data_IF_235854991108
#
_entry.id   IF_235854991108
#
_cell.length_a   1.000
_cell.length_b   1.000
_cell.length_c   1.000
_cell.angle_alpha   90.00
_cell.angle_beta   90.00
_cell.angle_gamma   90.00
#
_symmetry.space_group_name_H-M   'P 1'
#
loop_
_entity.id
_entity.type
_entity.pdbx_description
1 polymer ?
#
# COMPACT_ATOMS: atom_id res chain seq x y z
N UNK A 1 -10.65 44.13 1.56
CA UNK A 1 -10.65 43.31 2.44
C UNK A 1 -11.76 42.02 1.81
N UNK A 2 -12.77 42.09 1.62
CA UNK A 2 -13.49 40.97 1.07
C UNK A 2 -13.00 40.42 -0.08
N UNK A 3 -12.78 41.25 -1.25
CA UNK A 3 -12.36 40.70 -2.78
C UNK A 3 -10.58 40.11 -2.34
N UNK A 4 -9.82 40.31 -1.35
CA UNK A 4 -8.53 40.12 -1.20
C UNK A 4 -8.60 38.90 -0.37
N UNK A 5 -9.28 38.39 0.29
CA UNK A 5 -9.40 37.11 1.03
C UNK A 5 -10.05 36.27 -0.03
N UNK A 6 -11.31 36.19 -0.74
CA UNK A 6 -11.43 35.40 -1.55
C UNK A 6 -10.57 35.60 -2.80
N UNK A 7 -9.20 36.05 -3.17
CA UNK A 7 -7.96 35.86 -4.42
C UNK A 7 -7.45 34.90 -3.44
N UNK A 8 -6.86 35.36 -1.97
CA UNK A 8 -6.13 34.26 -1.29
C UNK A 8 -6.46 32.67 -1.07
N UNK A 9 -8.10 32.44 -0.79
CA UNK A 9 -9.19 31.82 -0.68
C UNK A 9 -8.85 30.99 -2.04
N UNK A 10 -9.01 31.35 -3.30
CA UNK A 10 -8.95 30.65 -4.83
C UNK A 10 -7.69 30.17 -5.02
N UNK A 11 -6.34 31.04 -4.48
CA UNK A 11 -5.15 30.56 -4.86
C UNK A 11 -5.00 29.08 -4.31
N UNK A 12 -5.30 29.28 -2.61
CA UNK A 12 -5.37 27.74 -2.13
C UNK A 12 -5.50 26.65 -2.51
N UNK A 13 -6.90 27.06 -2.85
CA UNK A 13 -7.76 25.82 -3.20
C UNK A 13 -6.86 24.99 -4.86
N UNK A 14 -6.95 26.17 -5.64
CA UNK A 14 -5.62 25.72 -6.86
C UNK A 14 -4.29 24.89 -6.52
N UNK A 15 -3.96 25.53 -5.09
CA UNK A 15 -2.27 24.99 -4.99
C UNK A 15 -2.64 23.49 -4.66
N UNK A 16 -3.58 23.08 -3.73
CA UNK A 16 -4.21 21.93 -3.42
C UNK A 16 -4.58 20.63 -4.11
N UNK A 17 -5.23 21.18 -5.28
CA UNK A 17 -5.52 20.80 -6.53
C UNK A 17 -4.55 20.35 -7.45
N UNK A 18 -2.78 20.73 -7.15
CA UNK A 18 -1.82 20.06 -7.79
C UNK A 18 -1.20 19.03 -7.75
N UNK A 19 -1.73 17.70 -7.06
CA UNK A 19 -1.57 16.35 -6.92
C UNK A 19 -2.36 15.56 -7.03
N UNK A 20 -2.46 14.75 -8.09
CA UNK A 20 -2.88 13.97 -8.31
C UNK A 20 -3.01 13.07 -7.23
N UNK A 21 -4.81 12.71 -7.38
CA UNK A 21 -5.02 12.01 -5.81
C UNK A 21 -4.18 10.72 -5.75
N UNK A 22 -3.84 10.22 -7.29
CA UNK A 22 -3.62 8.59 -7.40
C UNK A 22 -1.52 8.77 -6.83
N UNK A 23 -1.32 9.59 -6.87
CA UNK A 23 0.15 10.03 -6.33
C UNK A 23 -0.25 10.10 -5.04
N UNK A 24 -0.04 8.83 -4.08
CA UNK A 24 -0.63 8.86 -2.64
C UNK A 24 0.62 9.43 -1.91
N UNK A 25 0.20 9.94 -0.88
CA UNK A 25 0.51 11.62 -0.03
C UNK A 25 1.89 10.58 1.10
N UNK A 26 2.15 9.58 0.80
CA UNK A 26 3.70 8.96 1.56
C UNK A 26 5.01 9.10 0.76
N UNK A 27 5.83 9.15 1.38
CA UNK A 27 6.98 8.93 1.02
C UNK A 27 7.16 8.02 -0.38
N UNK A 28 7.86 8.69 -1.67
CA UNK A 28 8.11 7.45 -2.43
C UNK A 28 8.76 6.51 -2.07
N UNK A 29 8.77 5.39 -2.13
CA UNK A 29 9.81 4.16 -1.66
C UNK A 29 9.21 3.36 -1.08
N UNK A 30 7.97 2.75 -0.34
CA UNK A 30 7.32 1.74 -0.10
C UNK A 30 5.87 1.96 0.14
N UNK A 31 5.53 0.93 -0.46
CA UNK A 31 3.94 0.35 -0.26
C UNK A 31 3.77 0.48 1.21
N UNK A 32 2.73 0.74 1.92
CA UNK A 32 2.14 0.80 3.40
C UNK A 32 2.01 -0.81 3.60
N UNK A 33 2.60 -1.40 4.52
CA UNK A 33 3.02 -2.52 5.05
C UNK A 33 1.11 -3.15 5.51
N UNK A 34 0.42 -4.08 4.72
CA UNK A 34 -0.88 -4.35 5.04
C UNK A 34 -0.43 -6.19 5.35
N UNK A 35 -0.89 -6.15 6.35
CA UNK A 35 -0.91 -7.29 7.21
C UNK A 35 -2.00 -8.69 6.47
N UNK A 36 -1.34 -9.62 6.26
CA UNK A 36 -2.83 -10.71 5.99
C UNK A 36 -3.63 -11.12 6.98
N UNK A 37 -3.08 -9.99 8.01
CA UNK A 37 -4.50 -10.81 9.18
C UNK A 37 -5.55 -9.57 9.12
N UNK A 38 -6.93 -10.21 9.27
CA UNK A 38 -7.89 -10.06 8.81
C UNK A 38 -7.71 -8.42 9.89
N UNK A 39 -8.85 -7.29 9.78
CA UNK A 39 -8.87 -6.13 10.45
C UNK A 39 -9.32 -5.82 11.52
N UNK A 40 -9.73 -6.98 11.97
CA UNK A 40 -10.24 -6.75 13.77
C UNK A 40 -9.66 -7.99 14.43
N UNK A 41 -7.80 -7.93 14.21
CA UNK A 41 -7.37 -8.65 15.38
C UNK A 41 -6.39 -7.55 16.26
N UNK A 42 -7.48 -6.53 16.75
CA UNK A 42 -6.73 -5.58 17.87
C UNK A 42 -6.47 -7.01 19.63
N UNK A 43 -6.60 -7.77 19.15
CA UNK A 43 -6.39 -8.98 20.55
C UNK A 43 -4.94 -9.73 19.85
N UNK A 44 -4.62 -9.55 18.56
CA UNK A 44 -2.99 -9.79 18.20
C UNK A 44 -1.63 -10.00 18.94
N UNK A 45 -2.18 -9.30 20.17
CA UNK A 45 -0.83 -9.56 21.20
C UNK A 45 -0.63 -10.33 22.15
N UNK A 46 -1.72 -11.30 22.22
CA UNK A 46 -2.28 -12.05 23.66
C UNK A 46 -1.90 -13.51 23.12
N UNK A 47 -1.43 -14.00 21.90
CA UNK A 47 -1.12 -15.33 21.17
C UNK A 47 0.16 -15.17 20.49
N UNK A 48 1.48 -15.75 21.60
CA UNK A 48 2.45 -15.00 21.17
C UNK A 48 2.71 -15.77 19.57
N UNK A 49 4.29 -14.96 19.56
CA UNK A 49 4.76 -15.27 17.87
C UNK A 49 5.53 -16.35 17.11
N UNK A 50 3.92 -17.61 17.29
CA UNK A 50 4.50 -18.88 17.13
C UNK A 50 2.96 -19.12 15.71
N UNK A 51 3.62 -18.87 14.84
CA UNK A 51 2.98 -19.19 13.54
C UNK A 51 1.90 -19.82 14.08
N UNK A 52 0.57 -19.13 14.10
CA UNK A 52 -0.57 -19.86 14.67
C UNK A 52 -1.02 -21.11 13.34
N UNK A 53 -1.07 -22.58 14.06
CA UNK A 53 -2.04 -23.31 13.35
C UNK A 53 -3.33 -23.68 12.76
N UNK A 54 -3.95 -22.53 13.46
CA UNK A 54 -5.86 -21.85 13.36
C UNK A 54 -5.65 -21.20 12.20
N UNK A 55 -5.19 -20.43 12.09
CA UNK A 55 -5.22 -18.95 10.61
C UNK A 55 -4.87 -19.90 9.76
N UNK A 56 -6.14 -20.43 8.25
CA UNK A 56 -5.92 -20.62 7.54
C UNK A 56 -5.04 -19.38 6.96
N UNK A 57 -3.78 -19.96 6.17
CA UNK A 57 -3.03 -18.83 5.18
C UNK A 57 -3.58 -18.49 3.83
N UNK A 58 -4.60 -16.97 4.05
CA UNK A 58 -5.25 -16.40 3.04
C UNK A 58 -4.06 -15.55 2.75
N UNK A 59 -4.62 -15.55 0.63
CA UNK A 59 -3.56 -14.26 0.27
C UNK A 59 -4.73 -12.86 0.61
N UNK A 60 -3.64 -12.28 0.73
CA UNK A 60 -3.84 -10.62 1.70
C UNK A 60 -5.40 -10.06 0.38
N UNK A 61 -5.51 -10.35 -0.76
CA UNK A 61 -6.06 -9.66 -1.52
C UNK A 61 -7.88 -10.39 -1.25
N UNK A 62 -7.59 -11.55 -0.49
CA UNK A 62 -9.24 -11.88 0.08
C UNK A 62 -9.42 -11.47 0.78
N UNK A 63 -8.70 -10.40 1.84
CA UNK A 63 -9.19 -9.57 3.22
C UNK A 63 -9.95 -10.73 3.90
N UNK A 64 -9.49 -11.55 4.20
CA UNK A 64 -9.75 -12.56 5.19
C UNK A 64 -11.06 -13.43 4.65
N UNK A 65 -11.62 -13.50 3.48
CA UNK A 65 -12.66 -14.30 2.72
C UNK A 65 -12.29 -15.40 2.40
N UNK A 66 -12.12 -16.58 3.29
CA UNK A 66 -12.39 -18.33 2.56
C UNK A 66 -12.72 -18.78 1.76
N UNK A 67 -14.19 -17.91 1.92
CA UNK A 67 -15.23 -18.36 0.92
C UNK A 67 -15.29 -18.30 -0.82
N UNK A 68 -14.64 -17.05 -0.63
CA UNK A 68 -14.11 -16.58 -1.93
C UNK A 68 -12.94 -17.33 -2.56
N UNK A 69 -11.79 -17.67 -1.80
CA UNK A 69 -10.47 -17.88 -2.21
C UNK A 69 -11.48 -19.82 -2.39
N UNK A 70 -12.15 -20.11 -2.02
CA UNK A 70 -12.51 -21.37 -1.84
C UNK A 70 -13.23 -21.82 -2.91
N UNK A 71 -14.12 -20.82 -3.40
CA UNK A 71 -14.81 -20.69 -4.61
C UNK A 71 -13.34 -20.42 -6.25
N UNK A 72 -13.36 -19.64 -5.99
CA UNK A 72 -12.06 -19.32 -7.18
C UNK A 72 -10.97 -20.48 -7.33
N UNK A 73 -10.83 -21.33 -6.34
CA UNK A 73 -9.85 -22.64 -6.06
C UNK A 73 -11.17 -23.66 -7.30
N UNK A 74 -11.88 -23.64 -7.00
CA UNK A 74 -13.22 -24.52 -7.87
C UNK A 74 -12.62 -24.03 -9.39
N UNK A 75 -12.17 -22.85 -10.10
CA UNK A 75 -12.00 -22.51 -11.16
C UNK A 75 -11.42 -23.31 -11.95
N UNK A 76 -11.39 -23.09 -13.31
CA UNK A 76 -10.18 -23.88 -14.04
C UNK A 76 -8.51 -22.68 -14.00
N UNK A 77 -8.14 -22.91 -13.89
CA UNK A 77 -6.24 -22.45 -13.57
C UNK A 77 -6.80 -20.97 -14.51
N UNK A 78 -7.20 -20.82 -15.76
CA UNK A 78 -7.26 -20.27 -16.76
C UNK A 78 -8.22 -19.13 -16.57
N UNK A 79 -8.92 -19.43 -15.61
CA UNK A 79 -10.06 -18.40 -14.84
C UNK A 79 -9.64 -18.28 -13.81
N UNK A 80 -8.97 -18.37 -12.85
CA UNK A 80 -8.11 -17.90 -11.74
C UNK A 80 -7.61 -16.45 -12.07
N UNK A 81 -7.69 -15.64 -10.98
CA UNK A 81 -7.34 -14.50 -11.25
C UNK A 81 -5.32 -14.44 -10.40
N UNK A 82 -4.85 -13.27 -11.57
CA UNK A 82 -3.66 -13.70 -11.45
C UNK A 82 -2.74 -13.71 -9.98
N UNK A 83 -3.62 -12.80 -8.92
CA UNK A 83 -3.31 -12.54 -7.60
C UNK A 83 -3.37 -13.91 -6.74
N UNK A 84 -4.49 -15.10 -7.10
CA UNK A 84 -4.78 -16.07 -5.80
C UNK A 84 -3.53 -17.38 -6.92
N UNK A 85 -3.28 -17.04 -8.09
CA UNK A 85 -2.24 -18.22 -9.02
C UNK A 85 -1.05 -17.37 -8.64
N UNK A 86 -0.35 -16.28 -7.96
CA UNK A 86 0.92 -15.77 -7.47
C UNK A 86 1.14 -15.47 -6.48
N UNK A 87 -0.19 -15.97 -5.00
CA UNK A 87 -0.15 -15.07 -3.92
C UNK A 87 1.17 -15.30 -3.03
N UNK A 88 1.69 -16.48 -2.96
CA UNK A 88 3.09 -16.78 -2.54
C UNK A 88 4.25 -15.89 -2.99
N UNK A 89 4.31 -16.00 -4.41
CA UNK A 89 5.19 -14.95 -4.95
C UNK A 89 5.09 -13.03 -4.51
N UNK A 90 4.11 -12.79 -4.61
CA UNK A 90 3.76 -11.34 -4.32
C UNK A 90 3.74 -11.27 -2.70
N UNK A 91 3.77 -12.21 -1.89
CA UNK A 91 3.80 -12.09 -0.69
C UNK A 91 5.38 -12.00 -0.12
N UNK A 92 6.37 -13.21 -0.79
CA UNK A 92 7.94 -12.73 -1.04
C UNK A 92 7.76 -11.15 -1.48
N UNK A 93 7.35 -10.64 -2.48
CA UNK A 93 8.02 -9.47 -2.89
C UNK A 93 8.19 -8.53 -1.91
N UNK A 94 6.45 -8.36 -1.06
CA UNK A 94 5.85 -7.39 -0.03
C UNK A 94 7.29 -7.45 1.10
N UNK A 95 7.71 -9.11 1.55
CA UNK A 95 8.51 -8.60 1.91
C UNK A 95 10.15 -8.39 2.18
N UNK A 96 10.12 -8.57 0.97
CA UNK A 96 11.64 -7.29 0.47
C UNK A 96 11.25 -7.28 -0.90
N UNK A 97 10.62 -6.05 -0.80
CA UNK A 97 10.56 -5.41 -2.26
C UNK A 97 11.65 -5.03 -3.09
N UNK A 98 11.80 -5.31 -4.34
CA UNK A 98 12.93 -4.72 -5.13
C UNK A 98 12.59 -3.17 -5.43
N UNK A 99 13.86 -2.69 -4.44
CA UNK A 99 14.61 -1.00 -4.15
C UNK A 99 14.39 -0.38 -5.72
N UNK A 100 13.75 -0.28 -6.59
CA UNK A 100 14.56 0.86 -7.30
C UNK A 100 15.22 2.40 -6.92
N UNK A 101 16.40 2.69 -7.42
CA UNK A 101 17.49 3.88 -6.64
C UNK A 101 16.49 4.89 -7.54
N UNK A 102 15.82 5.53 -6.68
CA UNK A 102 15.55 6.50 -7.26
C UNK A 102 16.09 7.70 -7.88
N UNK A 103 15.71 8.33 -9.03
CA UNK A 103 16.41 9.22 -9.64
C UNK A 103 16.73 10.71 -8.89
N UNK A 104 17.92 10.57 -8.64
CA UNK A 104 18.78 11.71 -7.51
C UNK A 104 18.40 13.06 -8.21
N UNK A 105 17.93 13.67 -7.53
CA UNK A 105 17.14 15.01 -7.27
C UNK A 105 18.44 16.12 -7.41
N UNK A 106 18.32 16.91 -8.55
CA UNK A 106 19.03 17.67 -8.83
C UNK A 106 18.70 18.98 -8.44
N UNK A 107 18.10 19.29 -7.32
CA UNK A 107 17.42 20.20 -6.69
C UNK A 107 18.14 20.63 -5.43
N UNK A 108 18.49 18.88 -4.92
CA UNK A 108 19.19 18.89 -3.54
C UNK A 108 21.05 18.81 -3.32
N UNK A 109 21.33 18.99 -4.21
CA UNK A 109 22.68 18.91 -4.52
C UNK A 109 23.11 20.50 -4.28
N UNK A 110 22.72 21.70 -4.88
CA UNK A 110 22.89 22.82 -4.56
C UNK A 110 22.41 23.19 -3.19
N UNK A 111 21.94 22.27 -2.46
CA UNK A 111 21.11 22.66 -0.75
C UNK A 111 22.68 22.42 0.31
N UNK A 112 23.47 21.18 -0.51
CA UNK A 112 24.28 20.61 0.35
C UNK A 112 25.51 21.35 0.66
N UNK A 113 25.94 21.90 -0.82
CA UNK A 113 27.17 22.88 -0.70
C UNK A 113 27.57 24.25 -0.12
N UNK A 114 26.60 24.89 0.14
CA UNK A 114 26.33 25.90 1.10
C UNK A 114 26.33 25.69 2.29
N UNK A 115 26.36 24.90 3.05
CA UNK A 115 27.62 24.92 4.17
C UNK A 115 28.82 24.75 4.71
#
# INVERSE_FOLDING_TARGET
>A
MKITVLCVAMMVICCSAQRSPYAGRQPIGFPAIQSTAPPEDALGNRFGDDISTTTIRLPIEALGDADLVNRLRKLPVDKQPFWLLNWLALEANRKNPQNFNQRPNSFLDNSIRNV
#
